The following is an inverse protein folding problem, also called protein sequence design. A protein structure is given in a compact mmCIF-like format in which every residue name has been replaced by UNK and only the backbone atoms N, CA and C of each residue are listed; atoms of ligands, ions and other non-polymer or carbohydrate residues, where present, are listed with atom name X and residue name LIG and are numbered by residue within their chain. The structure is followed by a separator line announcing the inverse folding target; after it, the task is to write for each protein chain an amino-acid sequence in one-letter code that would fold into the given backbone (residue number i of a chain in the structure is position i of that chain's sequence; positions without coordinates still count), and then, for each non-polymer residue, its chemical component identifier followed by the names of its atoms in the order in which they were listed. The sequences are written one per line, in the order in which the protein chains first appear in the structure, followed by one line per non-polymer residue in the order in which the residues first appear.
data_IF_857575571032
#
_entry.id   IF_857575571032
#
_cell.length_a   1.000
_cell.length_b   1.000
_cell.length_c   1.000
_cell.angle_alpha   90.00
_cell.angle_beta   90.00
_cell.angle_gamma   90.00
#
_symmetry.space_group_name_H-M   'P 1'
#
loop_
_entity.id
_entity.type
_entity.pdbx_description
1 polymer ?
#
# COMPACT_ATOMS: atom_id res chain seq x y z
N UNK A 1 4.00 21.09 -15.90
CA UNK A 1 3.74 22.13 -17.70
C UNK A 1 2.11 21.43 -18.22
N UNK A 2 1.70 21.86 -19.56
CA UNK A 2 0.56 22.11 -20.45
C UNK A 2 0.35 20.92 -20.58
N UNK A 3 1.02 19.67 -20.81
CA UNK A 3 0.98 18.42 -21.30
C UNK A 3 1.33 17.21 -20.68
N UNK A 4 0.91 17.40 -19.13
CA UNK A 4 0.52 16.21 -18.10
C UNK A 4 -0.86 16.51 -17.65
N UNK A 5 -1.43 15.09 -18.21
CA UNK A 5 -2.94 15.18 -18.38
C UNK A 5 -3.34 14.98 -16.49
N UNK A 6 -2.67 13.51 -16.24
CA UNK A 6 -2.58 13.05 -14.39
C UNK A 6 -1.06 12.63 -13.80
N UNK A 7 -1.45 12.35 -12.69
CA UNK A 7 -0.27 11.82 -12.00
C UNK A 7 -1.05 10.62 -11.32
N UNK A 8 -0.28 9.50 -11.88
CA UNK A 8 -0.37 8.21 -10.97
C UNK A 8 0.34 7.94 -9.99
N UNK A 9 -0.04 7.70 -8.42
CA UNK A 9 1.31 7.60 -7.44
C UNK A 9 0.78 6.70 -6.32
N UNK A 10 1.77 5.41 -6.04
CA UNK A 10 1.22 4.57 -4.91
C UNK A 10 2.10 5.76 -3.96
N UNK A 11 1.36 5.92 -3.13
CA UNK A 11 1.67 7.01 -1.68
C UNK A 11 2.22 5.92 -0.72
N UNK A 12 1.92 4.95 -0.43
CA UNK A 12 3.08 3.82 0.11
C UNK A 12 3.11 2.78 -0.53
N UNK A 13 4.54 2.94 -0.96
CA UNK A 13 4.67 2.58 -2.19
C UNK A 13 4.67 0.84 -2.04
N UNK A 14 4.45 -0.23 -2.22
CA UNK A 14 4.14 -1.65 -2.16
C UNK A 14 4.64 -2.62 -3.41
N UNK A 15 5.08 -2.13 -4.18
CA UNK A 15 5.51 -2.90 -5.31
C UNK A 15 7.11 -2.93 -5.30
N UNK A 16 7.81 -2.03 -4.37
CA UNK A 16 9.33 -2.29 -4.26
C UNK A 16 9.93 -2.49 -3.00
N UNK A 17 8.76 -3.40 -2.16
CA UNK A 17 9.18 -3.35 -0.46
C UNK A 17 8.14 -1.97 0.04
N UNK A 18 7.79 -2.53 1.02
CA UNK A 18 7.50 -1.39 1.56
C UNK A 18 8.31 0.52 1.58
N UNK A 19 8.16 0.84 0.47
CA UNK A 19 8.62 2.48 0.86
C UNK A 19 7.85 3.26 0.75
N UNK A 20 8.22 4.43 2.15
CA UNK A 20 7.39 5.45 2.88
C UNK A 20 7.78 6.40 1.89
N UNK A 21 7.12 7.59 2.00
CA UNK A 21 7.07 8.59 0.95
C UNK A 21 7.66 9.32 1.46
N UNK A 22 8.66 10.17 1.53
CA UNK A 22 9.89 11.04 1.86
C UNK A 22 9.09 12.47 2.39
N UNK A 23 9.49 12.92 3.61
CA UNK A 23 8.78 14.25 3.46
C UNK A 23 8.40 15.11 2.33
N UNK A 24 7.53 15.71 2.66
CA UNK A 24 7.54 16.81 1.52
C UNK A 24 6.82 16.36 -0.01
N UNK A 25 6.94 15.02 -0.06
CA UNK A 25 7.12 14.21 -1.69
C UNK A 25 5.22 14.47 -2.31
N UNK A 26 4.34 14.26 -1.14
CA UNK A 26 3.25 13.81 -1.70
C UNK A 26 2.33 15.56 -1.46
N UNK A 27 2.92 15.79 -0.70
CA UNK A 27 2.44 17.67 -0.72
C UNK A 27 3.15 17.91 -1.81
N UNK A 28 4.09 18.14 -2.45
CA UNK A 28 4.39 18.97 -3.82
C UNK A 28 4.07 18.29 -4.70
N UNK A 29 3.62 16.70 -4.87
CA UNK A 29 2.66 16.15 -5.97
C UNK A 29 1.48 17.11 -5.91
N UNK A 30 0.85 16.89 -4.54
CA UNK A 30 -0.61 18.26 -4.51
C UNK A 30 -0.40 19.06 -4.77
N UNK A 31 0.35 20.13 -4.70
CA UNK A 31 0.91 21.65 -5.07
C UNK A 31 0.81 21.70 -6.51
N UNK A 32 1.49 20.87 -6.73
CA UNK A 32 2.47 20.79 -8.47
C UNK A 32 1.02 20.85 -9.58
N UNK A 33 0.12 19.43 -8.76
CA UNK A 33 -1.29 18.95 -9.65
C UNK A 33 -1.90 20.14 -9.82
N UNK A 34 -2.48 20.70 -8.44
CA UNK A 34 -3.36 21.53 -8.11
C UNK A 34 -2.94 23.04 -8.92
N UNK A 35 -1.92 23.16 -9.11
CA UNK A 35 -1.15 24.56 -9.43
C UNK A 35 -1.50 24.34 -11.56
N UNK A 36 -1.23 23.40 -11.99
CA UNK A 36 -1.31 22.88 -13.08
C UNK A 36 -2.14 22.35 -13.52
N UNK A 37 -3.62 22.09 -12.84
CA UNK A 37 -4.82 21.75 -13.81
C UNK A 37 -4.76 20.21 -13.59
N UNK A 38 -3.93 19.37 -13.07
CA UNK A 38 -3.51 17.96 -13.46
C UNK A 38 -3.64 17.00 -12.35
N UNK A 39 -4.70 16.13 -12.81
CA UNK A 39 -5.23 15.23 -12.00
C UNK A 39 -4.82 14.43 -10.88
N UNK A 40 -4.48 14.26 -9.71
CA UNK A 40 -3.88 13.23 -9.01
C UNK A 40 -4.31 12.45 -8.54
N UNK A 41 -3.96 11.32 -8.92
CA UNK A 41 -4.75 10.00 -8.54
C UNK A 41 -3.63 9.06 -7.54
N UNK A 42 -4.04 8.67 -6.51
CA UNK A 42 -3.80 8.31 -5.30
C UNK A 42 -4.08 6.31 -5.84
N UNK A 43 -3.49 5.78 -5.74
CA UNK A 43 -3.17 4.27 -6.13
C UNK A 43 -3.29 3.43 -4.87
N UNK A 44 -3.67 3.67 -4.33
CA UNK A 44 -4.08 2.73 -2.85
C UNK A 44 -4.84 1.31 -2.30
N UNK A 45 -4.71 0.81 -3.70
CA UNK A 45 -4.93 -0.65 -4.25
C UNK A 45 -4.00 -1.66 -3.22
N UNK A 46 -2.75 -1.16 -2.37
CA UNK A 46 -2.08 -1.81 -1.75
C UNK A 46 -2.33 -1.22 0.03
N UNK A 47 -2.48 -0.05 0.00
CA UNK A 47 -2.38 1.00 1.09
C UNK A 47 -3.68 0.74 1.82
N UNK A 48 -4.84 1.03 0.63
CA UNK A 48 -6.01 1.53 1.46
C UNK A 48 -6.23 0.58 2.22
N UNK A 49 -6.86 1.15 3.54
CA UNK A 49 -7.57 -0.01 4.01
C UNK A 49 -6.44 -0.96 4.98
N UNK A 50 -5.05 -0.39 4.75
CA UNK A 50 -4.15 -0.92 5.57
C UNK A 50 -2.72 -0.31 6.35
N UNK A 51 -3.23 0.94 5.69
CA UNK A 51 -2.35 2.24 6.63
C UNK A 51 -3.27 2.54 7.49
N UNK A 52 -4.35 3.11 7.71
CA UNK A 52 -5.35 3.49 8.65
C UNK A 52 -6.80 3.11 8.01
N UNK A 53 -7.72 3.61 8.72
CA UNK A 53 -9.10 3.46 8.22
C UNK A 53 -9.18 4.76 6.36
N UNK A 54 -9.09 5.47 6.60
CA UNK A 54 -9.02 5.82 5.70
C UNK A 54 -7.87 6.45 3.83
N UNK A 55 -7.06 5.25 4.93
CA UNK A 55 -5.93 5.15 3.99
C UNK A 55 -5.25 6.29 4.00
N UNK A 56 -4.11 5.77 2.84
CA UNK A 56 -2.94 6.77 3.20
C UNK A 56 -3.18 8.49 2.67
N UNK A 57 -4.15 8.61 1.79
CA UNK A 57 -4.35 10.03 2.19
C UNK A 57 -5.13 10.38 3.66
N UNK A 58 -5.70 9.84 4.35
CA UNK A 58 -6.31 10.05 6.13
C UNK A 58 -4.61 10.62 6.47
N UNK A 59 -3.91 9.48 6.00
CA UNK A 59 -2.03 9.28 7.52
C UNK A 59 -1.62 10.86 6.96
N UNK A 60 -1.27 10.90 5.85
CA UNK A 60 -0.90 11.94 5.43
C UNK A 60 -1.41 13.48 4.61
N UNK A 61 -2.83 13.38 5.26
CA UNK A 61 -3.75 14.54 4.95
C UNK A 61 -3.64 15.02 3.83
N UNK A 62 -2.78 14.15 3.01
CA UNK A 62 -3.47 14.62 1.40
C UNK A 62 -4.60 14.35 0.53
N UNK A 63 -5.55 15.06 -0.02
CA UNK A 63 -6.68 14.37 -0.85
C UNK A 63 -6.37 14.52 -2.32
N UNK A 64 -6.36 13.77 -2.66
CA UNK A 64 -6.51 12.91 -4.37
C UNK A 64 -7.38 13.76 -4.92
N UNK A 65 -7.26 13.77 -6.57
CA UNK A 65 -8.93 13.86 -7.07
C UNK A 65 -9.19 12.97 -7.39
N UNK A 66 -8.58 11.42 -7.30
CA UNK A 66 -8.72 10.79 -7.64
C UNK A 66 -8.35 9.01 -6.55
N UNK A 67 -8.83 8.12 -6.27
CA UNK A 67 -8.73 7.09 -5.67
C UNK A 67 -9.40 6.07 -6.22
N UNK A 68 -7.71 5.27 -6.44
CA UNK A 68 -8.10 3.48 -6.96
C UNK A 68 -8.26 2.32 -5.85
N UNK A 69 -8.66 1.69 -5.52
CA UNK A 69 -8.61 0.76 -4.63
C UNK A 69 -9.24 -1.12 -4.55
N UNK A 70 -8.61 -1.56 -4.33
CA UNK A 70 -8.40 -3.30 -4.74
C UNK A 70 -8.17 -4.14 -3.17
N UNK A 71 -7.81 -5.18 -3.78
CA UNK A 71 -7.58 -6.39 -2.56
C UNK A 71 -8.25 -6.80 -1.59
N UNK A 72 -7.98 -5.82 -0.23
CA UNK A 72 -8.71 -5.95 0.81
C UNK A 72 -10.27 -5.42 1.16
N UNK A 73 -10.61 -4.56 -0.05
CA UNK A 73 -11.68 -4.10 -0.28
C UNK A 73 -12.66 -5.54 -0.90
N UNK A 74 -12.12 -6.33 -1.44
CA UNK A 74 -12.82 -7.64 -1.76
C UNK A 74 -12.97 -8.57 -0.37
N UNK A 75 -12.24 -8.49 0.16
CA UNK A 75 -12.31 -10.03 1.36
C UNK A 75 -12.00 -11.13 1.15
N UNK A 76 -10.54 -11.23 -0.11
CA UNK A 76 -10.32 -12.11 -0.23
C UNK A 76 -10.83 -12.40 -1.95
N UNK A 77 -11.59 -11.76 -2.45
CA UNK A 77 -12.49 -12.39 -3.48
C UNK A 77 -12.00 -11.25 -4.40
N UNK A 78 -12.14 -10.98 -6.01
CA UNK A 78 -11.74 -10.09 -6.77
C UNK A 78 -12.90 -8.66 -7.01
N UNK A 79 -12.47 -7.81 -6.46
CA UNK A 79 -13.29 -6.39 -6.61
C UNK A 79 -11.98 -5.68 -6.46
N UNK A 80 -12.90 -4.27 -6.83
CA UNK A 80 -11.72 -3.52 -7.33
C UNK A 80 -12.83 -1.83 -7.12
N UNK A 81 -12.56 -0.63 -6.63
CA UNK A 81 -13.35 0.71 -6.71
C UNK A 81 -11.87 1.27 -7.36
N UNK A 82 -12.75 2.77 -8.03
CA UNK A 82 -11.81 4.05 -8.21
C UNK A 82 -13.33 5.16 -7.78
N UNK A 83 -12.82 6.24 -7.19
CA UNK A 83 -13.69 7.17 -7.02
C UNK A 83 -13.07 8.25 -7.05
N UNK A 84 -13.55 9.43 -6.94
CA UNK A 84 -12.79 11.00 -6.49
C UNK A 84 -13.20 12.16 -7.42
N UNK A 85 -13.60 13.06 -7.62
CA UNK A 85 -14.09 14.45 -7.75
C UNK A 85 -15.17 14.47 -8.68
N UNK A 86 -16.25 14.72 -8.46
CA UNK A 86 -17.67 14.67 -9.12
C UNK A 86 -17.52 15.09 -10.75
N UNK A 87 -17.31 15.62 -10.34
CA UNK A 87 -16.59 16.53 -11.89
C UNK A 87 -15.93 15.70 -12.69
N UNK A 88 -15.08 15.08 -12.30
CA UNK A 88 -14.17 14.01 -13.15
C UNK A 88 -15.10 13.02 -13.21
N UNK A 89 -15.73 12.10 -12.28
CA UNK A 89 -16.45 11.05 -12.13
C UNK A 89 -17.83 10.96 -12.99
N UNK A 90 -18.48 12.11 -13.30
CA UNK A 90 -19.80 12.62 -14.22
C UNK A 90 -18.98 12.55 -15.13
N UNK A 91 -18.17 12.13 -15.59
CA UNK A 91 -17.68 11.82 -17.00
C UNK A 91 -17.83 10.64 -17.31
N UNK A 92 -18.11 9.89 -16.91
CA UNK A 92 -18.55 8.61 -17.15
C UNK A 92 -19.90 7.80 -17.28
N UNK A 93 -20.35 7.09 -18.25
CA UNK A 93 -21.22 6.99 -18.69
C UNK A 93 -22.57 6.45 -17.49
N UNK A 94 -23.46 6.65 -17.22
CA UNK A 94 -24.14 7.42 -18.57
C UNK A 94 -24.32 8.77 -18.62
N UNK A 95 -23.81 9.07 -17.84
CA UNK A 95 -23.82 10.92 -17.25
C UNK A 95 -22.80 11.55 -18.41
N UNK A 96 -21.64 10.52 -18.62
CA UNK A 96 -21.05 11.18 -19.45
C UNK A 96 -20.43 10.08 -20.49
N UNK A 97 -19.59 10.43 -21.34
CA UNK A 97 -19.06 9.56 -22.49
C UNK A 97 -18.10 8.05 -22.62
N UNK A 98 -17.54 8.44 -21.37
CA UNK A 98 -16.13 7.54 -20.86
C UNK A 98 -17.46 6.34 -20.55
N UNK A 99 -16.86 5.55 -21.42
CA UNK A 99 -17.24 3.80 -20.92
C UNK A 99 -16.43 3.07 -20.28
N UNK A 100 -17.33 2.40 -19.17
CA UNK A 100 -16.81 1.65 -17.85
C UNK A 100 -17.71 0.28 -18.11
N UNK A 101 -16.76 -0.77 -18.08
CA UNK A 101 -17.58 -1.95 -17.71
C UNK A 101 -16.40 -2.91 -17.14
N UNK A 102 -16.67 -4.28 -16.62
CA UNK A 102 -16.28 -5.56 -15.78
C UNK A 102 -16.99 -6.58 -15.37
N UNK A 103 -16.89 -7.61 -16.18
CA UNK A 103 -17.93 -9.01 -16.63
C UNK A 103 -17.96 -9.23 -14.73
N UNK A 104 -16.98 -8.75 -13.90
CA UNK A 104 -16.82 -9.47 -12.43
C UNK A 104 -17.45 -8.16 -11.57
N UNK A 105 -17.57 -7.18 -12.12
CA UNK A 105 -18.01 -6.06 -11.34
C UNK A 105 -19.93 -5.95 -10.72
N UNK A 106 -19.30 -6.09 -9.63
CA UNK A 106 -20.81 -6.13 -8.98
C UNK A 106 -20.92 -7.43 -8.24
N UNK A 107 -20.17 -8.69 -8.84
CA UNK A 107 -20.86 -9.76 -8.54
C UNK A 107 -21.23 -10.01 -6.62
N UNK A 108 -22.18 -10.90 -6.40
CA UNK A 108 -22.50 -10.92 -4.98
C UNK A 108 -21.52 -11.39 -4.14
N UNK A 109 -20.84 -12.29 -4.35
CA UNK A 109 -19.75 -12.98 -3.55
C UNK A 109 -18.78 -11.72 -3.18
N UNK A 110 -18.06 -11.20 -4.23
CA UNK A 110 -17.11 -10.43 -3.82
C UNK A 110 -17.72 -9.10 -3.05
N UNK A 111 -18.58 -8.43 -3.49
CA UNK A 111 -19.34 -7.40 -2.58
C UNK A 111 -19.88 -7.64 -1.57
N UNK A 112 -20.59 -8.71 -1.21
CA UNK A 112 -20.62 -9.12 0.27
C UNK A 112 -19.49 -9.78 1.29
N UNK A 113 -18.58 -10.15 0.60
CA UNK A 113 -16.97 -10.34 1.18
C UNK A 113 -16.63 -9.30 1.81
N UNK A 114 -16.49 -8.45 0.70
CA UNK A 114 -15.87 -7.01 0.73
C UNK A 114 -16.63 -6.60 1.95
N UNK A 115 -17.74 -6.11 1.65
CA UNK A 115 -18.81 -5.77 2.72
C UNK A 115 -18.88 -5.75 3.79
N UNK A 116 -18.31 -7.15 4.41
CA UNK A 116 -17.94 -7.54 5.77
C UNK A 116 -17.19 -7.04 6.17
N UNK A 117 -16.24 -7.48 5.43
CA UNK A 117 -14.83 -7.24 5.82
C UNK A 117 -14.64 -5.82 6.17
N UNK A 118 -15.49 -4.72 5.29
CA UNK A 118 -15.03 -3.76 6.03
C UNK A 118 -15.89 -2.85 7.20
N UNK A 119 -16.72 -3.77 7.28
CA UNK A 119 -17.63 -3.90 8.48
C UNK A 119 -17.06 -3.89 9.93
N UNK A 120 -16.15 -4.86 9.74
CA UNK A 120 -14.88 -5.40 10.67
C UNK A 120 -13.91 -4.74 10.84
N UNK A 121 -13.46 -3.75 9.38
CA UNK A 121 -12.80 -2.93 10.23
C UNK A 121 -12.88 -1.59 10.70
N UNK A 122 -13.79 -1.26 10.57
CA UNK A 122 -14.80 -0.15 11.30
C UNK A 122 -15.62 -0.33 12.76
N UNK A 123 -16.02 -1.72 12.87
CA UNK A 123 -16.41 -2.38 14.62
C UNK A 123 -15.72 -3.12 15.32
N UNK A 124 -14.53 -3.46 15.30
CA UNK A 124 -13.36 -3.50 15.87
C UNK A 124 -12.82 -2.77 16.49
N UNK A 125 -12.69 -2.83 18.00
CA UNK A 125 -12.13 -1.76 18.44
C UNK A 125 -10.83 -1.44 18.57
N UNK A 126 -10.05 -0.56 18.33
CA UNK A 126 -8.29 -0.40 18.24
C UNK A 126 -8.31 -1.09 17.21
N UNK A 127 -8.80 -1.41 16.22
CA UNK A 127 -8.56 -2.59 15.06
C UNK A 127 -7.02 -2.04 14.20
N UNK A 128 -6.85 -0.76 14.04
CA UNK A 128 -5.21 -0.56 13.42
C UNK A 128 -4.51 -0.54 14.50
N UNK A 129 -4.49 0.61 15.41
CA UNK A 129 -3.58 0.01 16.98
C UNK A 129 -3.22 -1.65 17.44
N UNK A 130 -3.99 -2.38 17.37
CA UNK A 130 -4.17 -4.03 17.58
C UNK A 130 -2.93 -4.25 16.31
N UNK A 131 -3.10 -3.90 15.38
CA UNK A 131 -2.34 -4.28 13.98
C UNK A 131 -0.88 -3.64 14.17
N UNK A 132 -0.88 -2.26 14.13
CA UNK A 132 0.33 -1.58 14.28
C UNK A 132 1.34 -2.64 15.45
N UNK A 133 0.76 -2.20 16.38
CA UNK A 133 1.38 -3.07 17.54
C UNK A 133 1.91 -4.62 17.25
N UNK A 134 1.04 -5.35 16.41
CA UNK A 134 1.59 -6.42 16.02
C UNK A 134 2.67 -6.90 15.57
N UNK A 135 2.49 -5.76 14.15
CA UNK A 135 3.73 -5.31 13.29
C UNK A 135 5.14 -4.92 13.86
N UNK A 136 4.88 -3.86 14.51
CA UNK A 136 6.13 -3.17 15.06
C UNK A 136 6.50 -4.41 16.19
N UNK A 137 6.20 -4.92 17.24
CA UNK A 137 6.53 -5.69 17.60
C UNK A 137 7.37 -7.16 16.98
N UNK A 138 6.69 -7.84 15.74
CA UNK A 138 7.43 -8.52 14.66
C UNK A 138 8.40 -7.53 14.10
N UNK A 139 9.30 -6.46 13.78
CA UNK A 139 9.92 -5.92 13.37
C UNK A 139 11.33 -5.47 14.52
N UNK A 140 10.60 -5.23 15.51
CA UNK A 140 11.38 -5.70 16.86
C UNK A 140 12.38 -6.33 17.07
N UNK A 141 11.65 -7.74 17.12
CA UNK A 141 12.37 -8.86 16.48
C UNK A 141 13.09 -9.40 15.54
N UNK A 142 12.82 -8.99 14.52
CA UNK A 142 13.85 -9.02 13.56
C UNK A 142 14.96 -8.20 13.65
N UNK A 143 14.71 -7.24 14.35
CA UNK A 143 16.14 -6.30 13.98
C UNK A 143 17.16 -6.32 15.29
N UNK A 144 16.45 -6.94 16.41
CA UNK A 144 16.56 -8.10 17.77
C UNK A 144 17.86 -9.21 17.07
N UNK A 145 17.09 -9.80 16.40
CA UNK A 145 17.93 -11.10 15.54
C UNK A 145 19.17 -10.57 14.88
N UNK A 146 18.95 -9.82 13.76
CA UNK A 146 20.07 -9.43 12.86
C UNK A 146 20.67 -8.79 13.59
N UNK A 147 20.93 -8.12 14.61
CA UNK A 147 21.86 -7.43 15.16
C UNK A 147 22.70 -8.23 16.04
N UNK A 148 22.51 -9.46 16.78
CA UNK A 148 22.87 -10.61 17.31
C UNK A 148 23.15 -11.07 15.70
N UNK A 149 22.92 -11.29 14.86
CA UNK A 149 23.76 -12.19 13.58
C UNK A 149 24.20 -11.23 13.10
N UNK A 150 25.15 -9.79 13.77
CA UNK A 150 26.04 -9.27 12.70
C UNK A 150 25.27 -8.80 11.27
N UNK A 151 23.76 -8.90 10.73
CA UNK A 151 23.30 -8.69 10.07
C UNK A 151 22.68 -6.95 9.72
N UNK A 152 23.35 -6.24 8.64
CA UNK A 152 22.48 -5.15 8.60
C UNK A 152 21.36 -5.34 7.59
N UNK A 153 20.41 -4.67 8.29
CA UNK A 153 18.49 -4.78 7.94
C UNK A 153 18.43 -3.50 7.89
N UNK A 154 17.19 -2.92 7.35
CA UNK A 154 16.56 -1.86 7.30
C UNK A 154 15.12 -2.15 7.08
N UNK A 155 14.39 -2.02 8.53
CA UNK A 155 12.67 -2.38 8.54
C UNK A 155 11.82 -0.96 8.15
N UNK A 156 10.51 -1.06 7.24
CA UNK A 156 9.90 -0.41 7.13
C UNK A 156 8.15 -0.60 7.49
N UNK A 157 7.41 0.09 8.05
CA UNK A 157 6.09 0.07 8.62
C UNK A 157 5.31 0.87 8.36
N UNK A 158 4.14 0.75 7.62
CA UNK A 158 2.90 1.67 7.67
C UNK A 158 1.78 1.41 8.02
N UNK A 159 1.08 1.40 9.47
CA UNK A 159 0.01 0.55 9.38
C UNK A 159 0.39 -0.86 9.99
N UNK A 160 -0.44 -1.63 8.94
CA UNK A 160 -0.37 -3.28 8.53
C UNK A 160 0.70 -3.30 8.04
N UNK A 161 1.16 -2.48 6.71
CA UNK A 161 1.90 -2.97 5.91
C UNK A 161 3.57 -2.49 6.43
N UNK A 162 4.24 -4.00 5.80
CA UNK A 162 5.68 -4.13 6.23
C UNK A 162 7.04 -4.68 5.49
N UNK A 163 8.24 -4.12 5.63
CA UNK A 163 9.39 -5.06 4.89
C UNK A 163 9.91 -4.91 5.98
N UNK A 164 10.90 -6.08 5.36
CA UNK A 164 12.56 -6.32 5.81
C UNK A 164 13.61 -6.01 4.07
N UNK A 165 14.40 -5.01 4.40
CA UNK A 165 15.34 -4.95 3.20
C UNK A 165 16.49 -5.36 3.91
N UNK A 166 17.19 -5.73 3.54
CA UNK A 166 18.85 -6.32 3.81
C UNK A 166 19.48 -5.56 3.13
N UNK A 167 19.61 -4.25 3.73
CA UNK A 167 20.80 -3.21 3.23
C UNK A 167 21.05 -2.42 4.48
N UNK A 168 22.65 -2.10 4.86
CA UNK A 168 23.26 -1.24 5.64
C UNK A 168 22.47 0.18 5.31
N UNK A 169 21.94 1.44 4.49
CA UNK A 169 21.53 2.39 4.27
C UNK A 169 20.38 2.01 4.09
N UNK A 170 19.58 3.51 4.44
CA UNK A 170 18.19 4.22 4.44
C UNK A 170 17.56 3.29 2.67
N UNK A 171 16.43 2.93 2.69
CA UNK A 171 15.69 2.61 1.29
C UNK A 171 14.54 3.53 1.76
N UNK A 172 14.83 4.49 0.62
CA UNK A 172 14.07 5.44 0.11
C UNK A 172 13.63 5.92 -1.07
N UNK A 173 13.70 4.72 -1.72
CA UNK A 173 13.31 5.08 -3.55
C UNK A 173 13.64 3.34 -4.25
N UNK A 174 13.04 2.93 -5.19
CA UNK A 174 13.61 1.70 -6.30
C UNK A 174 15.06 1.20 -6.39
N UNK A 175 15.57 2.28 -6.77
CA UNK A 175 17.29 2.28 -6.90
C UNK A 175 17.73 1.10 -5.09
N UNK A 176 17.06 2.52 -4.08
CA UNK A 176 18.21 1.61 -3.03
C UNK A 176 17.13 0.21 -2.29
N UNK A 177 16.53 0.10 -3.26
CA UNK A 177 15.40 -1.51 -3.35
C UNK A 177 16.15 -1.99 -3.38
N UNK A 178 16.68 -2.26 -5.26
CA UNK A 178 17.26 -2.83 -6.23
C UNK A 178 18.85 -3.20 -5.30
N UNK A 179 19.23 -2.44 -4.50
CA UNK A 179 20.59 -2.33 -4.09
C UNK A 179 20.56 -3.83 -2.67
N UNK A 180 19.14 -3.83 -2.74
CA UNK A 180 19.42 -4.60 -0.99
C UNK A 180 20.05 -6.01 -1.91
N UNK A 181 20.88 -6.92 -0.75
CA UNK A 181 21.27 -8.37 -0.78
C UNK A 181 20.00 -8.87 -0.77
N UNK A 182 19.99 -9.31 -2.25
CA UNK A 182 18.74 -10.32 -2.46
C UNK A 182 19.14 -12.00 -2.32
N UNK A 183 20.71 -12.33 -1.91
CA UNK A 183 21.06 -13.55 -1.09
C UNK A 183 21.15 -13.79 -0.11
N UNK A 184 21.09 -12.85 0.10
CA UNK A 184 20.46 -12.45 2.33
C UNK A 184 19.40 -12.86 2.13
N UNK A 185 18.58 -12.14 1.55
CA UNK A 185 16.75 -12.60 1.53
C UNK A 185 16.96 -13.98 0.97
N UNK A 186 17.02 -14.21 0.32
CA UNK A 186 17.30 -15.60 -0.39
C UNK A 186 17.05 -16.59 0.72
N UNK A 187 18.71 -16.73 1.22
CA UNK A 187 18.83 -17.36 2.79
C UNK A 187 18.05 -17.29 3.72
N UNK A 188 17.25 -16.17 3.98
CA UNK A 188 16.40 -15.83 5.17
C UNK A 188 15.29 -15.96 4.62
N UNK A 189 15.03 -16.33 3.34
CA UNK A 189 13.30 -16.73 3.15
C UNK A 189 13.07 -18.09 3.18
N UNK A 190 14.55 -18.80 2.73
CA UNK A 190 14.29 -20.49 2.78
C UNK A 190 14.27 -20.93 4.08
N UNK A 191 15.47 -20.14 4.94
CA UNK A 191 15.13 -20.95 6.72
C UNK A 191 14.13 -20.10 7.21
N UNK A 192 13.50 -19.33 6.73
CA UNK A 192 11.85 -19.17 7.30
C UNK A 192 10.88 -19.95 6.53
N UNK A 193 11.31 -20.51 5.60
CA UNK A 193 10.10 -21.64 5.05
C UNK A 193 10.39 -23.22 5.50
N UNK A 194 11.25 -23.50 5.60
CA UNK A 194 12.19 -24.54 6.70
C UNK A 194 11.68 -24.76 8.13
N UNK A 195 11.31 -23.47 8.75
CA UNK A 195 10.40 -23.48 9.62
C UNK A 195 8.64 -23.70 10.04
N UNK A 196 8.83 -23.48 8.68
CA UNK A 196 7.15 -23.98 8.42
C UNK A 196 6.25 -22.08 8.45
N UNK A 197 7.68 -21.15 8.06
CA UNK A 197 6.48 -20.18 7.84
C UNK A 197 7.06 -19.55 6.78
N UNK A 198 5.93 -19.00 5.75
CA UNK A 198 5.51 -18.84 4.51
C UNK A 198 5.80 -17.12 4.43
N UNK A 199 6.46 -16.57 3.73
CA UNK A 199 6.60 -15.35 3.38
C UNK A 199 7.08 -14.94 2.17
N UNK A 200 6.34 -13.48 1.79
CA UNK A 200 6.76 -13.46 -0.12
C UNK A 200 7.58 -13.89 -0.28
N UNK A 201 8.10 -14.21 -1.96
CA UNK A 201 9.43 -15.38 -2.40
C UNK A 201 10.07 -13.92 -3.21
N UNK A 202 10.02 -12.86 -2.67
CA UNK A 202 10.28 -11.51 -4.18
C UNK A 202 10.78 -10.83 -2.18
N UNK A 203 12.14 -9.87 -2.30
CA UNK A 203 12.24 -8.85 -1.56
C UNK A 203 11.61 -7.40 -2.27
N UNK A 204 10.91 -7.57 -3.47
CA UNK A 204 10.10 -6.21 -3.38
C UNK A 204 8.62 -6.16 -3.14
N UNK A 205 8.18 -7.71 -2.47
CA UNK A 205 7.40 -7.57 -1.81
C UNK A 205 6.41 -6.98 -0.68
N UNK A 206 6.09 -6.31 -0.63
CA UNK A 206 5.24 -6.14 0.75
C UNK A 206 5.00 -6.83 1.34
N UNK A 207 4.80 -7.05 2.95
CA UNK A 207 4.02 -8.15 3.99
C UNK A 207 3.26 -7.23 4.62
N UNK A 208 2.19 -7.84 5.01
CA UNK A 208 0.83 -7.61 5.53
C UNK A 208 0.42 -8.01 7.22
N UNK A 209 0.62 -7.67 8.36
CA UNK A 209 -0.30 -7.85 9.32
C UNK A 209 -1.60 -7.90 9.30
N UNK A 210 -2.39 -9.44 9.91
CA UNK A 210 -3.69 -9.47 9.60
C UNK A 210 -4.23 -10.11 11.10
#
# INVERSE_FOLDING_TARGET
GDGIAAVIVEPVAGNMGCVLPVDGFLETLRRETEKHGTVLIFDEVMCGFRTELHGAQGKYGIIPDMTCLGKIIGGGLPAAAYGGKRDIMNRIAPDGSVYQAGTLSGNPLAVTAGLETLQMIRTIPDFYKILEEKTKRLLDGWLDAAAEAGVAVQVHQSGSMFCLFFNDKPVLNYEDSCACDGKKFKAWFLSMLEQGIYLAPSPFETLFMS
#
